data_IF_443166043780
#
_entry.id   IF_443166043780
#
_cell.length_a   1.000
_cell.length_b   1.000
_cell.length_c   1.000
_cell.angle_alpha   90.00
_cell.angle_beta   90.00
_cell.angle_gamma   90.00
#
_symmetry.space_group_name_H-M   'P 1'
#
loop_
_entity.id
_entity.type
_entity.pdbx_description
1 polymer ?
#
# COMPACT_ATOMS: atom_id res chain seq x y z
N UNK A 1 13.87 -5.25 13.05
CA UNK A 1 14.10 -4.85 11.98
C UNK A 1 12.99 -6.07 11.51
N UNK A 2 12.49 -5.16 10.61
CA UNK A 2 11.20 -5.77 9.63
C UNK A 2 11.87 -6.94 8.78
N UNK A 3 12.81 -7.10 8.00
CA UNK A 3 13.46 -8.30 7.34
C UNK A 3 13.37 -9.44 7.84
N UNK A 4 13.82 -9.94 9.29
CA UNK A 4 13.88 -10.71 10.40
C UNK A 4 12.53 -11.44 10.56
N UNK A 5 11.50 -10.47 10.76
CA UNK A 5 10.25 -10.46 11.40
C UNK A 5 9.32 -11.32 10.25
N UNK A 6 9.55 -10.64 8.93
CA UNK A 6 8.89 -11.10 7.82
C UNK A 6 9.33 -12.20 7.11
N UNK A 7 10.61 -12.56 7.45
CA UNK A 7 11.44 -13.57 6.55
C UNK A 7 11.54 -13.45 5.26
N UNK A 8 11.82 -12.19 5.36
CA UNK A 8 12.41 -12.06 3.73
C UNK A 8 13.20 -12.32 2.76
N UNK A 9 12.96 -12.61 1.42
CA UNK A 9 13.49 -13.33 0.37
C UNK A 9 14.64 -12.16 0.08
N UNK A 10 15.67 -12.86 -0.46
CA UNK A 10 16.58 -11.48 -0.96
C UNK A 10 16.34 -10.13 -1.82
N UNK A 11 15.27 -10.80 -3.14
CA UNK A 11 15.44 -9.42 -3.72
C UNK A 11 13.93 -8.61 -2.92
N UNK A 12 12.86 -9.23 -1.96
CA UNK A 12 12.28 -8.85 -1.55
C UNK A 12 12.81 -7.55 -0.48
N UNK A 13 14.23 -8.28 0.67
CA UNK A 13 14.83 -7.14 1.16
C UNK A 13 15.27 -6.28 0.29
N UNK A 14 16.13 -6.30 -0.56
CA UNK A 14 16.74 -5.37 -1.61
C UNK A 14 15.80 -4.46 -2.00
N UNK A 15 14.47 -4.69 -2.33
CA UNK A 15 13.41 -3.67 -2.99
C UNK A 15 12.83 -2.94 -1.52
N UNK A 16 13.11 -3.31 -0.59
CA UNK A 16 12.55 -3.03 0.96
C UNK A 16 13.67 -1.83 1.52
N UNK A 17 14.96 -2.14 1.13
CA UNK A 17 15.87 -1.54 1.32
C UNK A 17 16.22 -0.11 0.58
N UNK A 18 15.80 -0.12 -0.49
CA UNK A 18 15.50 0.64 -1.83
C UNK A 18 14.51 1.83 -1.20
N UNK A 19 13.25 1.01 -1.13
CA UNK A 19 12.20 2.06 -0.47
C UNK A 19 12.69 2.76 0.14
N UNK A 20 13.11 1.96 1.33
CA UNK A 20 13.84 3.14 2.75
C UNK A 20 14.83 4.10 2.39
N UNK A 21 15.58 3.82 1.34
CA UNK A 21 16.85 4.97 0.96
C UNK A 21 15.78 5.96 -0.09
N UNK A 22 15.03 5.63 -0.55
CA UNK A 22 14.55 6.53 -1.42
C UNK A 22 13.28 7.64 -0.36
N UNK A 23 12.59 7.53 0.27
CA UNK A 23 12.09 7.70 1.82
C UNK A 23 12.94 8.58 2.41
N UNK A 24 14.35 7.82 2.41
CA UNK A 24 15.43 9.28 3.55
C UNK A 24 15.75 10.29 2.49
N UNK A 25 15.97 9.98 1.49
CA UNK A 25 16.67 11.08 0.44
C UNK A 25 15.52 11.93 -0.21
N UNK A 26 14.76 11.17 0.09
CA UNK A 26 13.20 12.39 -0.87
C UNK A 26 12.15 11.46 -0.21
N UNK A 27 11.65 12.27 1.26
CA UNK A 27 10.44 11.92 1.49
C UNK A 27 9.04 12.08 1.11
N UNK A 28 7.94 11.28 0.92
CA UNK A 28 6.98 11.32 -0.27
C UNK A 28 5.96 12.43 0.80
N UNK A 29 5.59 13.69 0.13
CA UNK A 29 5.11 14.17 0.41
C UNK A 29 4.20 14.77 -0.53
N UNK A 30 2.80 15.59 0.29
CA UNK A 30 1.83 16.03 -0.93
C UNK A 30 2.00 17.05 -2.29
N UNK A 31 2.91 17.83 -1.27
CA UNK A 31 3.26 18.90 -2.48
C UNK A 31 4.66 18.69 -2.32
N UNK A 32 5.40 17.92 -2.76
CA UNK A 32 6.73 17.74 -3.51
C UNK A 32 6.96 18.43 -4.54
N UNK A 33 8.29 19.37 -4.69
CA UNK A 33 8.20 19.58 -6.13
C UNK A 33 9.32 18.11 -6.82
N UNK A 34 8.76 17.82 -7.47
CA UNK A 34 8.88 16.25 -8.29
C UNK A 34 10.14 16.39 -8.95
N UNK A 35 10.18 17.85 -9.83
CA UNK A 35 11.43 18.08 -10.09
C UNK A 35 13.09 17.68 -9.27
N UNK A 36 12.89 18.26 -8.02
CA UNK A 36 13.83 18.33 -7.05
C UNK A 36 14.16 17.05 -6.38
N UNK A 37 12.71 16.21 -6.70
CA UNK A 37 12.34 15.36 -5.89
C UNK A 37 13.43 13.70 -6.76
N UNK A 38 13.01 14.31 -8.38
CA UNK A 38 13.53 13.04 -9.30
C UNK A 38 14.96 13.19 -9.18
N UNK A 39 15.74 14.29 -9.26
CA UNK A 39 17.35 14.53 -9.42
C UNK A 39 17.76 14.27 -8.09
N UNK A 40 17.09 14.04 -7.19
CA UNK A 40 17.91 13.38 -5.69
C UNK A 40 17.51 11.91 -5.68
N UNK A 41 16.71 11.33 -6.52
CA UNK A 41 16.27 9.94 -6.97
C UNK A 41 17.39 9.55 -7.44
N UNK A 42 17.35 10.36 -8.62
CA UNK A 42 18.39 10.52 -10.04
C UNK A 42 19.86 9.98 -9.72
N UNK A 43 20.46 11.32 -8.31
CA UNK A 43 21.67 10.92 -7.94
C UNK A 43 22.28 9.57 -7.50
N UNK A 44 21.13 8.76 -6.82
CA UNK A 44 21.36 7.49 -5.87
C UNK A 44 21.32 6.60 -6.74
N UNK A 45 20.26 6.73 -7.72
CA UNK A 45 19.50 5.52 -8.83
C UNK A 45 19.59 6.35 -10.33
N UNK A 46 21.10 6.39 -11.09
CA UNK A 46 21.17 6.89 -12.07
C UNK A 46 20.05 6.13 -13.63
N UNK A 47 19.56 5.17 -13.18
CA UNK A 47 18.85 4.23 -14.25
C UNK A 47 17.40 4.97 -14.11
N UNK A 48 16.76 5.72 -13.00
CA UNK A 48 15.28 6.03 -13.38
C UNK A 48 15.43 7.74 -13.66
N UNK A 49 14.36 7.57 -14.87
CA UNK A 49 14.48 8.59 -16.12
C UNK A 49 13.34 9.86 -15.95
N UNK A 50 12.35 9.28 -14.94
CA UNK A 50 11.12 9.86 -14.69
C UNK A 50 10.25 9.44 -13.72
N UNK A 51 8.76 10.16 -13.08
CA UNK A 51 8.22 9.24 -12.14
C UNK A 51 6.85 9.06 -13.02
N UNK A 52 6.89 8.93 -14.45
CA UNK A 52 5.11 9.27 -15.20
C UNK A 52 3.98 9.11 -15.05
N UNK A 53 4.16 10.15 -13.93
CA UNK A 53 3.30 10.68 -13.08
C UNK A 53 3.09 12.14 -12.69
N UNK A 54 1.85 12.42 -12.60
CA UNK A 54 2.31 13.79 -12.00
C UNK A 54 2.58 13.72 -10.48
N UNK A 55 2.82 12.63 -9.34
CA UNK A 55 3.37 12.33 -8.03
C UNK A 55 4.42 11.35 -8.06
N UNK A 56 4.82 11.51 -6.81
CA UNK A 56 6.29 10.49 -6.69
C UNK A 56 5.77 9.17 -6.80
N UNK A 57 6.15 8.37 -8.15
CA UNK A 57 5.70 7.09 -8.24
C UNK A 57 7.08 6.29 -8.27
N UNK A 58 6.87 4.91 -7.93
CA UNK A 58 8.42 4.03 -8.07
C UNK A 58 7.78 2.57 -8.76
N UNK A 59 8.30 2.11 -9.26
CA UNK A 59 7.99 1.01 -9.63
C UNK A 59 8.94 -0.28 -9.52
N UNK A 60 8.77 -1.41 -8.85
CA UNK A 60 9.51 -2.32 -8.47
C UNK A 60 9.27 -3.68 -9.12
N UNK A 61 10.00 -4.09 -10.30
CA UNK A 61 9.80 -5.42 -11.11
C UNK A 61 10.58 -6.02 -10.45
N UNK A 62 9.31 -7.55 -10.09
CA UNK A 62 10.08 -8.73 -9.22
C UNK A 62 9.39 -9.79 -10.13
N UNK A 63 10.64 -10.94 -10.40
CA UNK A 63 10.10 -11.81 -10.74
C UNK A 63 8.48 -12.36 -10.68
N UNK A 64 7.88 -13.05 -11.08
CA UNK A 64 6.63 -13.66 -10.67
C UNK A 64 7.02 -14.76 -9.73
N UNK A 65 6.08 -14.98 -8.56
CA UNK A 65 6.64 -16.17 -7.48
C UNK A 65 7.65 -15.67 -6.39
N UNK A 66 8.38 -14.47 -6.58
CA UNK A 66 9.04 -13.99 -5.53
C UNK A 66 8.15 -13.72 -3.71
N UNK A 67 6.89 -13.64 -4.04
CA UNK A 67 6.21 -12.96 -3.11
C UNK A 67 5.89 -11.61 -2.35
N UNK A 68 4.97 -10.93 -4.19
CA UNK A 68 4.79 -9.51 -3.87
C UNK A 68 4.10 -9.21 -3.05
N UNK A 69 3.32 -10.04 -2.53
CA UNK A 69 2.22 -9.33 -1.78
C UNK A 69 2.79 -9.50 -0.29
N UNK A 70 3.56 -9.97 -0.17
CA UNK A 70 4.30 -9.90 1.02
C UNK A 70 5.46 -8.95 1.39
N UNK A 71 5.85 -8.52 0.04
CA UNK A 71 6.65 -7.44 -0.45
C UNK A 71 6.13 -6.39 0.04
N UNK A 72 4.73 -6.31 -0.24
CA UNK A 72 3.83 -5.03 -0.03
C UNK A 72 3.65 -5.07 1.32
N UNK A 73 3.10 -6.19 2.29
CA UNK A 73 3.08 -5.89 3.41
C UNK A 73 4.28 -5.62 4.64
N UNK A 74 5.37 -5.69 3.84
CA UNK A 74 6.69 -5.43 4.30
C UNK A 74 6.89 -3.79 4.07
N UNK A 75 6.13 -3.41 2.78
CA UNK A 75 6.36 -1.50 2.45
C UNK A 75 5.30 -0.87 3.16
N UNK A 76 4.33 -1.53 3.88
CA UNK A 76 2.74 -1.07 4.63
C UNK A 76 3.74 -1.00 6.04
N UNK A 77 4.43 -2.22 6.52
CA UNK A 77 4.47 -2.00 7.97
C UNK A 77 6.01 -0.99 7.91
N UNK A 78 6.86 -1.17 6.95
CA UNK A 78 8.16 -0.07 7.31
C UNK A 78 7.68 1.13 7.27
N UNK A 79 6.45 1.76 6.08
CA UNK A 79 5.73 2.86 5.91
C UNK A 79 5.02 3.55 7.26
N UNK A 80 4.31 2.56 7.82
CA UNK A 80 4.07 2.95 9.45
C UNK A 80 5.01 3.03 10.36
N UNK A 81 5.62 1.95 10.36
CA UNK A 81 6.46 2.22 11.75
C UNK A 81 7.57 3.14 11.76
N UNK A 82 7.83 3.59 10.62
CA UNK A 82 9.35 4.52 10.26
C UNK A 82 8.40 5.83 9.73
N UNK A 83 7.62 6.05 9.34
CA UNK A 83 6.94 7.23 8.77
C UNK A 83 5.72 7.81 9.69
N UNK A 84 5.06 6.82 10.19
CA UNK A 84 3.65 6.85 10.87
C UNK A 84 2.37 7.34 9.86
N UNK A 85 2.88 6.43 8.67
CA UNK A 85 1.95 6.58 7.81
C UNK A 85 0.59 5.13 8.15
N UNK A 86 -0.39 5.83 8.36
CA UNK A 86 -1.66 4.91 8.91
C UNK A 86 -2.99 4.59 7.22
N UNK A 87 -3.09 5.11 6.41
CA UNK A 87 -3.70 5.46 5.39
C UNK A 87 -3.18 4.55 4.17
N UNK A 88 -3.24 3.20 3.76
CA UNK A 88 -2.85 2.45 3.00
C UNK A 88 -4.25 2.54 1.41
N UNK A 89 -4.18 2.20 0.20
CA UNK A 89 -4.57 2.64 -0.72
C UNK A 89 -3.90 1.33 -1.45
N UNK A 90 -5.00 -0.24 -1.37
CA UNK A 90 -4.01 -1.18 -2.67
C UNK A 90 -4.90 -1.19 -3.47
N UNK A 91 -5.15 -1.18 -5.01
CA UNK A 91 -5.27 -1.70 -5.85
C UNK A 91 -5.16 -3.00 -6.59
N UNK A 92 -6.06 -3.85 -6.89
CA UNK A 92 -5.89 -5.15 -7.32
C UNK A 92 -6.28 -4.53 -8.91
N UNK A 93 -5.46 -5.63 -10.05
CA UNK A 93 -5.94 -5.46 -11.11
C UNK A 93 -6.92 -6.46 -11.55
N UNK A 94 -7.09 -7.37 -10.52
CA UNK A 94 -8.27 -8.20 -11.20
C UNK A 94 -9.19 -8.80 -9.68
N UNK A 95 -10.03 -9.43 -10.38
CA UNK A 95 -10.72 -10.09 -9.06
C UNK A 95 -10.04 -11.50 -8.34
N UNK A 96 -9.09 -12.09 -8.66
CA UNK A 96 -8.46 -13.16 -8.17
C UNK A 96 -7.40 -12.78 -7.33
N UNK A 97 -6.25 -11.60 -8.17
CA UNK A 97 -5.58 -10.82 -7.16
C UNK A 97 -6.76 -10.01 -5.64
N UNK A 98 -7.26 -9.18 -6.11
CA UNK A 98 -8.34 -9.11 -5.28
C UNK A 98 -8.59 -9.61 -4.15
N UNK A 99 -9.72 -11.02 -4.23
CA UNK A 99 -9.49 -11.75 -2.74
C UNK A 99 -8.31 -12.19 -2.27
N UNK A 100 -7.13 -12.81 -3.09
CA UNK A 100 -6.22 -12.98 -2.96
C UNK A 100 -5.91 -11.97 -1.41
N UNK A 101 -5.49 -10.81 -2.26
CA UNK A 101 -5.21 -9.82 -1.37
C UNK A 101 -5.97 -9.61 0.10
N UNK A 102 -7.36 -9.44 -0.17
CA UNK A 102 -8.05 -9.43 1.19
C UNK A 102 -7.87 -10.76 2.27
N UNK A 103 -7.83 -11.73 2.32
CA UNK A 103 -7.38 -12.98 2.70
C UNK A 103 -5.81 -12.88 3.04
N UNK A 104 -4.81 -12.34 2.47
CA UNK A 104 -3.58 -12.62 2.44
C UNK A 104 -2.97 -10.89 3.72
N UNK A 105 -4.21 -10.40 3.60
CA UNK A 105 -4.17 -8.97 4.66
C UNK A 105 -5.11 -9.39 5.79
N UNK A 106 -5.83 -9.95 6.16
CA UNK A 106 -6.99 -10.52 6.86
C UNK A 106 -6.22 -10.78 8.08
N UNK A 107 -6.01 -10.42 9.61
CA UNK A 107 -5.89 -10.96 10.62
C UNK A 107 -6.18 -12.41 10.79
N UNK A 108 -5.34 -12.94 11.38
CA UNK A 108 -5.78 -14.47 11.73
C UNK A 108 -5.76 -15.18 10.98
N UNK A 109 -5.94 -15.23 9.74
CA UNK A 109 -5.95 -16.03 8.80
C UNK A 109 -4.46 -16.57 8.46
N UNK A 110 -4.25 -18.06 8.40
CA UNK A 110 -3.18 -18.83 7.83
C UNK A 110 -1.67 -18.06 6.91
N UNK A 111 -2.10 -17.50 6.38
CA UNK A 111 -1.29 -16.45 5.25
C UNK A 111 -1.27 -14.97 5.33
N UNK A 112 -1.90 -14.59 6.76
CA UNK A 112 -1.69 -12.94 6.97
C UNK A 112 -0.09 -12.97 7.01
N UNK A 113 0.22 -11.57 5.86
CA UNK A 113 1.80 -11.29 5.52
C UNK A 113 2.18 -10.43 6.37
N UNK A 114 1.43 -9.71 7.73
CA UNK A 114 1.81 -8.95 8.81
C UNK A 114 2.13 -9.66 9.99
N UNK A 115 2.11 -11.02 9.59
CA UNK A 115 2.44 -12.32 10.63
C UNK A 115 3.61 -12.12 11.27
N UNK A 116 4.25 -11.90 12.86
CA UNK A 116 5.65 -11.26 12.87
C UNK A 116 5.80 -9.90 13.30
N UNK A 117 5.13 -9.14 12.54
CA UNK A 117 4.94 -8.03 13.19
C UNK A 117 4.68 -7.39 15.05
N UNK A 118 5.13 -7.37 15.56
CA UNK A 118 4.20 -7.30 16.82
C UNK A 118 3.24 -6.26 17.50
N UNK A 119 3.59 -5.08 16.43
CA UNK A 119 2.36 -3.73 16.62
C UNK A 119 1.44 -4.23 15.62
N UNK A 120 1.24 -5.08 14.71
CA UNK A 120 -0.15 -5.35 13.87
C UNK A 120 -0.50 -6.68 14.43
N UNK A 121 0.04 -7.52 15.61
CA UNK A 121 -0.36 -8.48 16.35
C UNK A 121 -1.26 -7.76 17.57
N UNK A 122 -0.43 -6.74 18.14
CA UNK A 122 -1.59 -6.41 19.48
C UNK A 122 -2.58 -4.78 18.71
N UNK A 123 -2.43 -4.85 17.59
CA UNK A 123 -3.60 -3.80 16.84
C UNK A 123 -3.52 -3.98 15.62
N UNK A 124 -4.18 -5.08 14.69
CA UNK A 124 -4.19 -5.46 13.51
C UNK A 124 -4.94 -4.15 12.64
N UNK A 125 -4.39 -3.88 11.75
CA UNK A 125 -5.16 -3.43 10.17
C UNK A 125 -5.93 -3.48 9.92
N UNK A 126 -7.39 -2.05 10.39
CA UNK A 126 -8.44 -2.69 9.18
C UNK A 126 -8.63 -2.66 8.14
N UNK A 127 -9.22 -3.55 7.27
CA UNK A 127 -9.17 -4.20 6.20
C UNK A 127 -10.55 -3.40 5.53
N UNK A 128 -10.31 -2.70 4.92
CA UNK A 128 -11.64 -1.57 3.62
C UNK A 128 -11.84 -2.56 2.70
N UNK A 129 -12.88 -2.90 2.11
CA UNK A 129 -13.08 -3.75 0.82
C UNK A 129 -13.78 -2.55 -0.16
N UNK A 130 -13.66 -2.72 -1.32
CA UNK A 130 -14.94 -1.84 -1.99
C UNK A 130 -16.52 -2.77 -1.51
N UNK A 131 -16.29 -3.98 -1.74
CA UNK A 131 -17.98 -4.25 -1.20
C UNK A 131 -18.78 -3.46 0.18
N UNK A 132 -17.61 -3.12 0.83
CA UNK A 132 -17.81 -2.71 2.51
C UNK A 132 -18.59 -1.01 2.11
N UNK A 133 -17.71 -0.61 0.85
CA UNK A 133 -18.04 0.73 0.52
C UNK A 133 -19.34 0.70 -0.03
N UNK A 134 -19.77 -0.36 -0.51
CA UNK A 134 -21.00 -0.45 -1.63
C UNK A 134 -21.82 -0.75 -0.90
N UNK A 135 -21.66 -1.45 0.40
CA UNK A 135 -22.65 -1.15 1.73
C UNK A 135 -23.07 -0.30 2.88
N UNK A 136 -21.95 0.83 2.08
CA UNK A 136 -21.91 1.77 3.19
C UNK A 136 -21.69 1.86 4.71
N UNK A 137 -20.93 0.62 5.01
CA UNK A 137 -19.94 0.23 6.07
C UNK A 137 -18.97 1.15 6.19
N UNK A 138 -18.47 1.52 4.78
CA UNK A 138 -16.80 2.16 4.49
C UNK A 138 -17.42 3.32 5.10
N UNK A 139 -18.31 4.24 6.21
CA UNK A 139 -18.41 5.48 6.62
C UNK A 139 -18.16 5.12 8.51
N UNK A 140 -19.08 3.58 8.71
CA UNK A 140 -19.31 3.56 9.71
C UNK A 140 -18.19 3.02 10.95
N UNK A 141 -16.67 2.82 9.90
CA UNK A 141 -15.16 2.83 10.45
C UNK A 141 -15.18 4.48 11.86
N UNK A 142 -15.74 5.01 11.79
CA UNK A 142 -15.96 6.79 12.62
C UNK A 142 -15.66 5.74 14.19
N UNK A 143 -15.96 4.30 14.30
CA UNK A 143 -15.65 3.88 16.05
C UNK A 143 -13.99 3.76 16.12
N UNK A 144 -13.12 3.61 15.14
CA UNK A 144 -11.85 3.09 15.07
C UNK A 144 -11.18 3.69 15.89
N UNK A 145 -10.11 3.61 16.64
CA UNK A 145 -9.52 4.47 17.24
C UNK A 145 -8.52 5.92 16.47
N UNK A 146 -8.76 6.41 16.78
CA UNK A 146 -7.39 7.27 15.42
C UNK A 146 -6.02 6.77 15.68
N UNK A 147 -5.49 5.98 15.85
CA UNK A 147 -4.44 5.33 15.97
C UNK A 147 -4.43 4.37 14.79
N UNK A 148 -5.58 3.22 14.37
CA UNK A 148 -5.45 2.35 13.64
C UNK A 148 -5.11 2.75 12.18
N UNK A 149 -4.62 1.49 12.00
CA UNK A 149 -3.73 1.23 10.10
C UNK A 149 -4.99 0.88 9.46
N UNK A 150 -5.29 1.38 8.69
CA UNK A 150 -6.27 1.19 7.49
C UNK A 150 -5.57 1.42 6.42
N UNK A 151 -6.29 0.15 5.65
CA UNK A 151 -5.78 -0.58 3.96
C UNK A 151 -6.98 -0.71 3.55
N UNK A 152 -6.82 0.41 2.27
CA UNK A 152 -8.30 0.03 1.39
C UNK A 152 -7.63 -0.50 0.18
N UNK A 153 -8.61 -1.79 0.20
CA UNK A 153 -8.47 -2.98 -1.04
C UNK A 153 -9.40 -2.74 -2.15
N UNK A 154 -9.44 -2.67 -3.19
CA UNK A 154 -10.43 -2.00 -4.04
C UNK A 154 -9.70 -3.08 -5.64
N UNK A 155 -10.45 -3.09 -6.39
CA UNK A 155 -10.59 -3.88 -7.89
C UNK A 155 -10.82 -2.81 -8.65
N UNK A 156 -9.61 -2.92 -9.77
CA UNK A 156 -9.38 -1.84 -10.70
C UNK A 156 -10.56 -1.74 -11.73
N UNK A 157 -10.74 -2.93 -11.70
CA UNK A 157 -11.87 -3.54 -12.77
C UNK A 157 -13.05 -3.07 -12.45
N UNK A 158 -13.55 -2.54 -11.34
CA UNK A 158 -15.01 -2.04 -10.74
C UNK A 158 -14.88 -0.45 -10.98
N UNK A 159 -13.75 0.10 -10.47
CA UNK A 159 -13.53 1.56 -10.57
C UNK A 159 -13.79 1.86 -12.23
N UNK A 160 -13.19 0.92 -13.07
CA UNK A 160 -13.10 1.08 -14.38
C UNK A 160 -14.44 1.00 -14.89
N UNK A 161 -15.17 -0.03 -14.66
CA UNK A 161 -16.35 0.17 -15.02
C UNK A 161 -17.79 0.98 -15.09
N UNK A 162 -17.29 1.77 -13.91
CA UNK A 162 -18.36 3.29 -13.83
C UNK A 162 -17.93 3.98 -14.84
N UNK A 163 -16.70 4.36 -15.10
CA UNK A 163 -16.21 5.16 -15.67
C UNK A 163 -16.92 4.68 -17.57
N UNK A 164 -17.02 3.75 -18.06
CA UNK A 164 -17.95 3.39 -19.48
C UNK A 164 -19.58 3.44 -18.82
N UNK A 165 -19.98 3.93 -17.86
CA UNK A 165 -21.35 4.25 -18.18
C UNK A 165 -22.10 3.23 -16.95
N UNK A 166 -21.64 2.49 -15.94
CA UNK A 166 -21.93 2.04 -14.74
C UNK A 166 -22.14 3.25 -13.94
N UNK A 167 -23.22 2.64 -12.73
CA UNK A 167 -23.68 4.05 -11.92
C UNK A 167 -21.81 4.01 -10.69
N UNK A 168 -21.62 5.07 -10.78
CA UNK A 168 -20.57 5.75 -10.19
C UNK A 168 -20.31 5.38 -8.58
N UNK A 169 -20.05 4.62 -7.84
CA UNK A 169 -19.92 4.99 -6.37
C UNK A 169 -19.36 6.06 -6.60
N UNK A 170 -20.35 7.35 -5.75
CA UNK A 170 -19.61 8.64 -5.63
C UNK A 170 -18.49 8.93 -4.34
N UNK A 171 -17.21 7.97 -5.05
CA UNK A 171 -16.26 8.82 -3.53
C UNK A 171 -16.97 10.38 -3.32
N UNK A 172 -17.71 10.49 -2.53
CA UNK A 172 -17.69 11.97 -1.75
C UNK A 172 -16.76 11.79 -0.62
N UNK A 173 -15.91 12.93 -1.21
CA UNK A 173 -14.20 12.98 -0.48
C UNK A 173 -15.49 13.30 1.04
N UNK A 174 -14.80 12.97 1.85
CA UNK A 174 -15.17 13.46 3.10
C UNK A 174 -14.32 14.55 3.42
N UNK A 175 -15.17 15.60 3.27
CA UNK A 175 -14.20 17.12 3.78
C UNK A 175 -13.26 17.05 4.45
N UNK A 176 -11.73 17.50 3.96
CA UNK A 176 -10.71 17.94 5.05
C UNK A 176 -10.70 18.70 6.44
#
# INVERSE_FOLDING_TARGET
>A
AINGRLSLRPPQREALEILARVEEVSPSKKDADLAAALDVIRSEYPSVEDFEREFPSLCFALATGVGQTRLMGAFIAYLYLSKGIRHFFVLAPNLTIYNKLIRDFTPNHPKYVLNGIAEFASNPPVIITGDDYERGHGTRVQTTFFDDVHINIFNISKINAEVRGGKSPRITNPSI
#
